data_IF_572604713497
#
_entry.id   IF_572604713497
#
_cell.length_a   1.000
_cell.length_b   1.000
_cell.length_c   1.000
_cell.angle_alpha   90.00
_cell.angle_beta   90.00
_cell.angle_gamma   90.00
#
_symmetry.space_group_name_H-M   'P 1'
#
loop_
_entity.id
_entity.type
_entity.pdbx_description
1 polymer ?
#
# COMPACT_ATOMS: atom_id res chain seq x y z
N UNK A 1 -49.55 24.43 13.96
CA UNK A 1 -48.32 24.94 13.66
C UNK A 1 -47.34 24.11 13.23
N UNK A 2 -46.60 24.50 12.05
CA UNK A 2 -45.50 24.12 11.63
C UNK A 2 -44.43 24.42 12.04
N UNK A 3 -43.34 23.60 12.47
CA UNK A 3 -42.04 23.82 12.64
C UNK A 3 -40.58 22.77 12.17
N UNK A 4 -41.10 23.29 10.83
CA UNK A 4 -39.84 22.79 10.51
C UNK A 4 -38.43 23.10 11.02
N UNK A 5 -37.65 21.85 11.02
CA UNK A 5 -36.01 21.99 11.84
C UNK A 5 -35.39 21.40 10.62
N UNK A 6 -34.91 22.45 9.42
CA UNK A 6 -34.04 22.13 8.89
C UNK A 6 -32.26 22.34 9.47
N UNK A 7 -31.98 21.54 10.08
CA UNK A 7 -30.31 21.04 10.51
C UNK A 7 -30.11 20.95 9.28
N UNK A 8 -29.54 21.73 8.27
CA UNK A 8 -28.08 22.18 7.58
C UNK A 8 -26.83 21.97 8.66
N UNK A 9 -26.36 20.15 8.60
CA UNK A 9 -24.94 20.10 8.76
C UNK A 9 -24.14 20.10 7.89
N UNK A 10 -23.77 21.51 7.40
CA UNK A 10 -22.80 21.34 6.33
C UNK A 10 -22.06 20.43 6.44
N UNK A 11 -21.94 19.41 5.10
CA UNK A 11 -20.79 19.14 4.59
C UNK A 11 -19.80 19.04 5.21
N UNK A 12 -19.02 18.20 6.28
CA UNK A 12 -18.05 17.72 6.50
C UNK A 12 -17.65 16.59 5.98
N UNK A 13 -17.34 16.70 4.62
CA UNK A 13 -16.73 15.53 4.25
C UNK A 13 -15.16 15.52 4.47
N UNK A 14 -15.26 14.82 6.18
CA UNK A 14 -13.89 14.26 6.13
C UNK A 14 -14.06 12.85 5.24
N UNK A 15 -13.32 13.29 4.01
CA UNK A 15 -12.45 12.61 3.16
C UNK A 15 -11.30 11.52 4.31
N UNK A 16 -11.72 10.68 5.50
CA UNK A 16 -10.85 10.42 6.13
C UNK A 16 -10.33 9.51 4.67
N UNK A 17 -8.76 10.05 4.39
CA UNK A 17 -8.28 9.02 3.52
C UNK A 17 -7.98 7.88 3.46
N UNK A 18 -8.54 7.12 2.34
CA UNK A 18 -8.96 5.42 2.96
C UNK A 18 -7.30 5.30 3.05
N UNK A 19 -6.77 4.52 4.63
CA UNK A 19 -5.75 4.04 4.97
C UNK A 19 -5.56 2.91 4.08
N UNK A 20 -4.60 3.11 3.72
CA UNK A 20 -4.41 1.36 2.39
C UNK A 20 -4.30 0.01 3.39
N UNK A 21 -4.97 -0.73 3.40
CA UNK A 21 -5.01 -2.24 4.40
C UNK A 21 -4.04 -2.84 3.89
N UNK A 22 -3.21 -3.83 4.42
CA UNK A 22 -2.52 -5.23 4.14
C UNK A 22 -3.28 -6.00 2.45
N UNK A 23 -2.59 -5.88 1.99
CA UNK A 23 -3.28 -7.16 0.58
C UNK A 23 -4.33 -7.93 1.13
N UNK A 24 -5.61 -8.18 0.48
CA UNK A 24 -6.33 -9.11 0.58
C UNK A 24 -5.98 -10.03 -0.34
N UNK A 25 -5.61 -9.31 -1.20
CA UNK A 25 -6.02 -9.85 -2.91
C UNK A 25 -6.76 -9.81 -3.73
N UNK A 26 -8.31 -9.50 -3.20
CA UNK A 26 -9.14 -9.36 -3.61
C UNK A 26 -10.47 -8.40 -3.74
N UNK A 27 -9.74 -7.19 -3.36
CA UNK A 27 -10.60 -5.51 -3.89
C UNK A 27 -10.21 -4.96 -4.65
N UNK A 28 -10.82 -3.88 -4.78
CA UNK A 28 -10.17 -2.59 -5.77
C UNK A 28 -8.98 -2.05 -5.15
N UNK A 29 -8.27 -1.28 -5.98
CA UNK A 29 -6.77 -0.49 -5.61
C UNK A 29 -7.52 0.84 -4.99
N UNK A 30 -6.91 1.45 -3.61
CA UNK A 30 -7.42 2.77 -2.86
C UNK A 30 -5.87 3.57 -3.23
N UNK A 31 -6.57 4.69 -2.96
CA UNK A 31 -5.32 5.80 -3.18
C UNK A 31 -4.82 5.67 -1.63
N UNK A 32 -3.28 5.23 -1.90
CA UNK A 32 -2.58 4.74 -0.39
C UNK A 32 -1.89 6.32 -0.03
N UNK A 33 -2.45 6.54 1.20
CA UNK A 33 -1.79 7.35 1.89
C UNK A 33 -1.16 6.91 2.84
N UNK A 34 0.05 6.95 3.31
CA UNK A 34 1.05 6.93 4.24
C UNK A 34 0.18 7.10 5.48
N UNK A 35 0.16 5.68 6.25
CA UNK A 35 -0.42 5.95 7.59
C UNK A 35 0.43 6.78 8.70
N UNK A 36 -0.08 7.83 9.05
CA UNK A 36 -0.11 8.43 10.65
C UNK A 36 0.06 7.45 11.57
N UNK A 37 1.10 6.94 11.41
CA UNK A 37 1.79 5.58 13.09
C UNK A 37 0.87 4.60 13.26
N UNK A 38 1.52 3.46 13.22
CA UNK A 38 1.32 2.19 13.94
C UNK A 38 1.83 1.29 14.20
N UNK A 39 2.08 0.55 15.30
CA UNK A 39 3.28 -0.11 16.89
C UNK A 39 2.66 -1.18 15.96
N UNK A 40 3.39 -1.77 15.53
CA UNK A 40 3.63 -3.55 14.67
C UNK A 40 4.42 -3.78 13.63
N UNK A 41 4.23 -4.99 12.97
CA UNK A 41 4.61 -5.02 11.14
C UNK A 41 3.23 -4.09 10.17
N UNK A 42 2.58 -2.71 10.90
CA UNK A 42 1.87 -2.34 11.23
C UNK A 42 2.34 -0.73 10.29
N UNK A 43 2.63 -1.36 9.07
CA UNK A 43 3.08 -0.06 7.60
C UNK A 43 2.56 -0.41 6.39
N UNK A 44 2.16 -1.94 6.31
CA UNK A 44 1.88 -2.28 5.15
C UNK A 44 0.78 -1.89 4.71
N UNK A 45 0.99 -1.15 3.17
CA UNK A 45 0.07 -0.56 2.47
C UNK A 45 0.13 -1.29 1.42
N UNK A 46 -1.25 -1.47 1.23
CA UNK A 46 -1.66 -2.30 -0.52
C UNK A 46 -1.31 -1.18 -1.53
N UNK A 47 -0.60 -1.16 -2.43
CA UNK A 47 -0.95 -0.27 -3.36
C UNK A 47 -1.87 -1.39 -4.81
N UNK A 48 -1.52 -2.03 -4.97
CA UNK A 48 -2.04 -2.95 -5.59
C UNK A 48 -3.04 -4.22 -5.44
N UNK A 49 -4.17 -4.12 -5.06
CA UNK A 49 -4.51 -5.10 -4.48
C UNK A 49 -5.04 -6.72 -5.39
N UNK A 50 -4.42 -6.33 -6.83
CA UNK A 50 -5.21 -7.10 -8.23
C UNK A 50 -6.47 -7.13 -7.93
N UNK A 51 -7.53 -7.89 -9.11
CA UNK A 51 -8.78 -7.75 -9.65
C UNK A 51 -9.30 -6.86 -10.75
N UNK A 52 -8.49 -5.93 -10.02
CA UNK A 52 -8.77 -4.31 -11.57
C UNK A 52 -7.56 -3.96 -11.58
N UNK A 53 -7.03 -3.21 -12.61
CA UNK A 53 -6.14 -2.28 -13.41
C UNK A 53 -6.82 -1.14 -13.27
N UNK A 54 -6.00 -0.07 -12.66
CA UNK A 54 -6.43 1.21 -12.06
C UNK A 54 -4.71 2.21 -12.04
N UNK A 55 -5.38 3.06 -12.20
CA UNK A 55 -4.09 4.22 -11.56
C UNK A 55 -4.39 4.65 -9.59
N UNK A 56 -3.26 4.64 -9.35
CA UNK A 56 -3.48 4.51 -8.19
C UNK A 56 -2.40 5.59 -7.44
N UNK A 57 -3.03 6.83 -6.73
CA UNK A 57 -2.67 7.73 -6.22
C UNK A 57 -1.30 7.59 -5.11
N UNK A 58 -0.12 7.10 -5.09
CA UNK A 58 0.79 7.43 -3.95
C UNK A 58 0.72 8.61 -3.50
N UNK A 59 -0.03 9.03 -2.29
CA UNK A 59 0.03 10.18 -1.48
C UNK A 59 1.51 10.80 -0.61
N UNK A 60 1.98 11.91 -0.89
CA UNK A 60 3.30 12.43 -0.08
C UNK A 60 3.88 13.43 -0.53
N UNK A 61 3.81 13.72 -1.61
CA UNK A 61 5.19 14.57 -2.18
C UNK A 61 5.49 16.00 -2.18
N UNK A 62 6.30 16.76 -2.19
CA UNK A 62 6.95 17.93 -1.81
C UNK A 62 5.77 18.95 -1.59
N UNK A 63 5.85 19.17 -0.11
CA UNK A 63 4.90 20.31 -0.12
C UNK A 63 3.97 19.72 0.66
N UNK A 64 3.50 18.19 0.73
CA UNK A 64 2.11 17.58 1.72
C UNK A 64 2.83 17.17 2.66
N UNK A 65 2.16 18.40 3.98
CA UNK A 65 2.91 17.97 5.55
C UNK A 65 1.63 16.39 6.23
N UNK A 66 2.72 15.08 5.69
CA UNK A 66 2.65 13.70 6.21
C UNK A 66 3.24 13.87 7.84
N UNK A 67 2.52 13.11 8.33
CA UNK A 67 2.83 13.23 9.57
C UNK A 67 4.04 11.47 9.39
N UNK A 68 5.68 11.33 10.02
CA UNK A 68 6.59 10.63 9.91
C UNK A 68 5.61 9.09 10.37
N UNK A 69 6.62 8.22 9.67
CA UNK A 69 7.84 8.32 8.55
C UNK A 69 7.48 8.41 7.51
N UNK A 70 7.45 9.37 6.75
CA UNK A 70 7.34 9.73 5.08
C UNK A 70 8.94 8.99 4.40
N UNK A 71 8.52 8.24 3.42
CA UNK A 71 9.28 8.34 2.43
C UNK A 71 9.87 8.90 1.32
N UNK A 72 10.87 9.94 1.40
CA UNK A 72 11.11 11.26 0.76
C UNK A 72 10.54 11.46 -0.73
N UNK A 73 10.59 10.21 -1.21
CA UNK A 73 9.56 10.12 -2.66
C UNK A 73 8.04 9.91 -2.72
N UNK A 74 7.32 10.92 -2.50
CA UNK A 74 5.75 10.05 -2.63
C UNK A 74 5.02 11.27 -3.77
N UNK A 75 3.84 11.13 -4.13
CA UNK A 75 3.01 12.28 -4.99
C UNK A 75 3.83 11.75 -6.93
N UNK A 76 3.16 10.30 -6.85
CA UNK A 76 3.29 9.69 -7.86
C UNK A 76 2.09 8.77 -8.48
N UNK A 77 1.52 8.33 -9.60
CA UNK A 77 0.41 7.45 -9.92
C UNK A 77 1.25 6.10 -10.20
N UNK A 78 0.88 5.27 -9.14
CA UNK A 78 1.33 3.47 -9.70
C UNK A 78 0.31 3.02 -10.80
N UNK A 79 0.93 2.57 -11.49
CA UNK A 79 0.05 1.69 -13.02
C UNK A 79 -0.24 0.34 -12.14
N UNK A 80 -1.10 0.15 -11.94
CA UNK A 80 -2.04 -1.53 -11.33
C UNK A 80 -2.54 -2.33 -12.23
N UNK A 81 -1.97 -3.50 -12.34
CA UNK A 81 -2.38 -4.36 -13.54
C UNK A 81 -3.28 -5.38 -12.53
N UNK A 82 -4.48 -5.82 -13.21
CA UNK A 82 -5.69 -6.57 -12.50
C UNK A 82 -4.87 -7.93 -12.00
N UNK A 83 -3.40 -8.38 -12.44
CA UNK A 83 -3.07 -9.57 -12.15
C UNK A 83 -1.73 -9.66 -10.88
N UNK A 84 -1.72 -7.94 -10.83
CA UNK A 84 -0.73 -8.11 -9.95
C UNK A 84 -1.23 -7.11 -8.02
N UNK A 85 -0.48 -8.03 -7.46
CA UNK A 85 -0.39 -7.55 -5.68
C UNK A 85 1.18 -7.04 -5.88
N UNK A 86 0.58 -5.68 -5.08
CA UNK A 86 1.67 -4.82 -4.86
C UNK A 86 1.56 -4.61 -3.57
N UNK A 87 2.34 -4.55 -2.47
CA UNK A 87 2.09 -4.10 -1.23
C UNK A 87 3.70 -3.30 -0.55
N UNK A 88 4.07 -2.36 0.40
CA UNK A 88 4.86 -1.54 0.71
C UNK A 88 4.75 -1.47 2.15
N UNK A 89 5.82 -1.15 2.64
CA UNK A 89 6.37 -0.83 3.99
C UNK A 89 6.97 0.35 4.20
N UNK A 90 6.43 1.96 4.86
CA UNK A 90 7.97 2.63 4.92
C UNK A 90 8.28 2.13 6.27
N UNK A 91 9.49 1.80 6.28
CA UNK A 91 10.64 1.14 6.98
C UNK A 91 11.15 2.38 8.24
N UNK A 92 11.48 4.09 6.88
CA UNK A 92 11.89 4.95 7.90
C UNK A 92 11.96 6.07 6.98
N UNK A 93 12.28 7.76 7.26
CA UNK A 93 12.01 8.28 6.39
C UNK A 93 12.85 8.38 5.25
N UNK A 94 14.44 7.14 4.84
CA UNK A 94 15.12 7.07 4.15
C UNK A 94 14.48 5.60 3.93
N UNK A 95 14.15 4.55 4.49
CA UNK A 95 13.85 2.90 4.01
C UNK A 95 12.77 3.20 3.55
N UNK A 96 12.62 2.02 2.60
CA UNK A 96 11.08 1.85 2.08
C UNK A 96 11.05 0.19 1.39
N UNK A 97 10.46 -0.86 1.98
CA UNK A 97 10.18 -2.08 1.57
C UNK A 97 8.96 -2.53 0.36
N UNK A 98 9.00 -3.13 -0.64
CA UNK A 98 8.77 -3.13 -1.49
C UNK A 98 8.07 -4.62 -1.85
N UNK A 99 6.95 -4.89 -2.01
CA UNK A 99 6.67 -6.74 -2.14
C UNK A 99 6.00 -6.56 -3.31
N UNK A 100 5.77 -8.10 -3.94
CA UNK A 100 4.92 -8.07 -5.20
C UNK A 100 4.86 -9.26 -5.40
N UNK A 101 3.05 -9.92 -6.14
CA UNK A 101 2.89 -11.32 -6.42
C UNK A 101 1.77 -11.01 -7.27
N UNK A 102 2.07 -11.72 -8.32
CA UNK A 102 1.30 -12.29 -9.70
C UNK A 102 0.16 -13.06 -9.25
N UNK A 103 -0.84 -12.64 -9.71
CA UNK A 103 -2.34 -13.88 -9.75
C UNK A 103 -1.96 -14.48 -11.17
N UNK A 104 -0.95 -14.59 -12.19
CA UNK A 104 -0.84 -14.94 -12.99
C UNK A 104 0.18 -15.96 -13.20
N UNK A 105 1.48 -15.20 -12.46
CA UNK A 105 2.42 -15.96 -12.51
C UNK A 105 2.41 -16.28 -11.05
N UNK A 106 3.49 -17.52 -10.78
CA UNK A 106 3.50 -18.27 -9.18
C UNK A 106 4.71 -17.51 -8.03
N UNK A 107 5.04 -16.44 -8.33
CA UNK A 107 6.34 -15.77 -7.98
C UNK A 107 5.79 -14.66 -7.28
N UNK A 108 6.47 -14.76 -5.43
CA UNK A 108 6.95 -13.57 -5.41
C UNK A 108 8.17 -12.73 -5.60
N UNK A 109 8.02 -11.14 -5.49
CA UNK A 109 9.59 -10.31 -5.02
C UNK A 109 9.52 -9.58 -4.05
N UNK A 110 10.58 -9.36 -3.48
CA UNK A 110 10.95 -8.25 -2.75
C UNK A 110 12.23 -7.57 -3.48
N UNK A 111 11.69 -5.95 -2.82
CA UNK A 111 13.10 -5.37 -2.79
C UNK A 111 12.92 -3.85 -1.51
N UNK A 112 13.98 -3.30 -1.49
CA UNK A 112 14.69 -2.33 -0.44
C UNK A 112 14.81 -1.44 -1.30
N UNK A 113 14.65 -0.31 -0.71
CA UNK A 113 15.76 1.40 -1.00
C UNK A 113 16.58 0.91 0.15
N UNK A 114 17.23 0.25 0.91
CA UNK A 114 18.58 -0.28 1.73
C UNK A 114 19.62 -0.61 0.93
N UNK A 115 18.87 -1.65 -0.86
CA UNK A 115 20.29 -1.98 -1.60
C UNK A 115 19.61 -3.63 -1.92
N UNK A 116 20.64 -4.20 -2.34
CA UNK A 116 20.29 -5.81 -2.60
C UNK A 116 19.20 -5.91 -4.06
N UNK A 117 18.79 -5.19 -4.69
CA UNK A 117 18.16 -5.40 -5.93
C UNK A 117 16.50 -5.98 -5.93
N UNK A 118 16.08 -6.19 -7.15
CA UNK A 118 14.60 -6.76 -6.80
C UNK A 118 15.16 -8.40 -6.98
N UNK A 119 14.41 -9.01 -6.23
CA UNK A 119 14.88 -10.37 -6.02
C UNK A 119 13.45 -11.25 -5.85
N UNK A 120 13.70 -12.85 -6.63
CA UNK A 120 12.46 -13.86 -6.13
C UNK A 120 12.47 -14.14 -4.89
N UNK A 121 11.54 -13.52 -3.61
CA UNK A 121 11.50 -14.56 -2.19
C UNK A 121 10.40 -15.83 -2.24
N UNK A 122 9.55 -16.45 -3.46
CA UNK A 122 9.02 -17.04 -3.13
C UNK A 122 8.42 -17.50 -4.37
N UNK A 123 8.03 -18.71 -3.91
CA UNK A 123 6.78 -19.35 -5.07
C UNK A 123 5.64 -19.80 -4.60
N UNK A 124 4.17 -18.98 -4.98
CA UNK A 124 2.90 -19.20 -5.04
C UNK A 124 2.59 -20.40 -5.27
N UNK A 125 1.08 -20.68 -5.39
CA UNK A 125 0.41 -22.00 -5.91
C UNK A 125 0.15 -21.48 -7.25
N UNK A 126 0.08 -22.28 -8.11
CA UNK A 126 -0.10 -22.71 -9.65
C UNK A 126 -0.81 -21.83 -10.36
N UNK A 127 -1.87 -21.43 -9.29
CA UNK A 127 -3.24 -20.57 -9.32
C UNK A 127 -2.94 -18.98 -9.33
N UNK A 128 -1.79 -19.01 -8.93
CA UNK A 128 -1.26 -17.63 -8.37
C UNK A 128 -1.28 -16.94 -7.28
N UNK A 129 -0.22 -16.05 -6.67
CA UNK A 129 -0.38 -15.46 -5.70
C UNK A 129 -1.85 -14.50 -5.04
N UNK A 130 -1.36 -15.09 -3.71
CA UNK A 130 -2.71 -14.46 -2.90
C UNK A 130 -2.02 -13.29 -1.83
N UNK A 131 -2.51 -12.15 -1.21
CA UNK A 131 -2.88 -11.30 -0.38
C UNK A 131 -1.73 -11.33 0.63
N UNK A 132 -1.83 -12.60 1.00
CA UNK A 132 -0.79 -13.50 2.37
C UNK A 132 0.36 -13.47 1.73
N UNK A 133 0.55 -14.20 0.57
CA UNK A 133 1.98 -14.30 -0.08
C UNK A 133 2.57 -13.11 0.18
N UNK A 134 1.87 -11.88 -0.63
CA UNK A 134 2.76 -10.99 -0.79
C UNK A 134 3.33 -10.10 0.78
N UNK A 135 2.11 -10.56 1.32
CA UNK A 135 2.31 -9.50 2.91
C UNK A 135 3.47 -10.28 3.79
N UNK A 136 3.61 -11.85 3.54
CA UNK A 136 5.01 -12.65 3.85
C UNK A 136 5.82 -12.02 3.58
N UNK A 137 6.29 -12.02 2.07
CA UNK A 137 7.03 -11.25 1.04
C UNK A 137 7.86 -9.97 1.64
N UNK A 138 6.99 -8.77 1.93
CA UNK A 138 6.79 -7.48 2.39
C UNK A 138 7.59 -7.62 3.64
N UNK A 139 7.23 -8.54 4.39
CA UNK A 139 7.67 -8.90 6.02
C UNK A 139 9.42 -9.40 5.97
N UNK A 140 9.51 -10.22 5.10
CA UNK A 140 11.39 -10.56 4.44
C UNK A 140 11.79 -8.89 3.85
N UNK A 141 10.91 -8.46 3.03
CA UNK A 141 11.46 -7.04 2.69
C UNK A 141 11.80 -5.73 3.57
N UNK A 142 10.91 -5.96 4.52
CA UNK A 142 11.06 -5.13 5.74
C UNK A 142 12.09 -5.30 6.57
N UNK A 143 12.44 -6.63 6.70
CA UNK A 143 13.54 -6.80 7.53
C UNK A 143 14.95 -6.90 6.98
N UNK A 144 14.95 -6.98 5.34
CA UNK A 144 16.63 -6.83 4.49
C UNK A 144 16.60 -5.10 4.62
N UNK A 145 15.80 -4.77 4.70
CA UNK A 145 15.49 -2.79 4.68
C UNK A 145 15.83 -2.36 5.73
N UNK A 146 16.01 -2.90 6.94
CA UNK A 146 16.74 -2.53 8.19
C UNK A 146 18.08 -3.10 9.18
N UNK A 147 18.27 -3.65 8.02
CA UNK A 147 20.01 -4.23 7.94
C UNK A 147 20.66 -3.46 7.46
#
# INVERSE_FOLDING_TARGET
MKKILVIGLISSFFSAGAFAAACDGSGTNANVTAPSSSTGPTGELCACNGGVAAKVLINGGAGVAVATPVFVRTGFDMQCSANTIVSFNEVSGVAFAVASGSKKGNKTFIGSSAGGGIAESGTCATTGCTGANVTTANGLATTASSS
#
